data_IF_145429147716
#
_entry.id   IF_145429147716
#
_cell.length_a   1.000
_cell.length_b   1.000
_cell.length_c   1.000
_cell.angle_alpha   90.00
_cell.angle_beta   90.00
_cell.angle_gamma   90.00
#
_symmetry.space_group_name_H-M   'P 1'
#
loop_
_entity.id
_entity.type
_entity.pdbx_description
1 polymer ?
#
# COMPACT_ATOMS: atom_id res chain seq x y z
N UNK A 1 -22.19 -10.47 12.25
CA UNK A 1 -21.78 -10.38 11.95
C UNK A 1 -21.02 -8.89 11.06
N UNK A 2 -20.24 -8.44 10.80
CA UNK A 2 -20.10 -6.81 10.25
C UNK A 2 -20.30 -6.97 8.80
N UNK A 3 -20.92 -5.86 8.46
CA UNK A 3 -20.97 -5.48 7.00
C UNK A 3 -19.74 -5.59 6.27
N UNK A 4 -18.54 -4.72 6.23
CA UNK A 4 -17.46 -4.60 5.57
C UNK A 4 -16.63 -5.39 5.59
N UNK A 5 -16.65 -5.95 6.52
CA UNK A 5 -15.15 -7.53 6.94
C UNK A 5 -15.75 -9.09 7.37
N UNK A 6 -15.18 -10.74 6.77
CA UNK A 6 -15.80 -11.34 7.10
C UNK A 6 -14.75 -11.69 8.79
N UNK A 7 -13.39 -11.53 9.01
CA UNK A 7 -12.55 -11.95 10.16
C UNK A 7 -11.39 -10.84 10.05
N UNK A 8 -10.81 -10.63 11.71
CA UNK A 8 -9.86 -9.60 12.05
C UNK A 8 -9.27 -10.97 13.04
N UNK A 9 -7.73 -10.66 12.42
CA UNK A 9 -6.77 -11.43 12.96
C UNK A 9 -5.71 -10.85 14.00
N UNK A 10 -5.58 -10.79 15.51
CA UNK A 10 -5.11 -9.55 16.19
C UNK A 10 -3.26 -10.06 15.86
N UNK A 11 -2.56 -9.76 16.23
CA UNK A 11 -0.78 -10.47 16.28
C UNK A 11 -0.45 -9.43 17.49
N UNK A 12 1.22 -10.18 17.75
CA UNK A 12 1.69 -9.62 18.96
C UNK A 12 1.88 -8.08 18.67
N UNK A 13 2.04 -6.89 19.60
CA UNK A 13 2.11 -5.55 19.52
C UNK A 13 3.58 -5.15 19.91
N UNK A 14 4.44 -5.94 19.50
CA UNK A 14 5.78 -5.86 19.86
C UNK A 14 7.01 -4.97 19.45
N UNK A 15 6.06 -3.87 18.68
CA UNK A 15 7.14 -3.42 17.16
C UNK A 15 7.27 -3.93 16.31
N UNK A 16 6.59 -4.87 16.50
CA UNK A 16 7.20 -6.02 14.74
C UNK A 16 5.77 -6.27 14.17
N UNK A 17 4.27 -6.08 15.05
CA UNK A 17 3.47 -6.39 14.73
C UNK A 17 3.03 -5.79 12.80
N UNK A 18 3.64 -4.75 12.71
CA UNK A 18 3.22 -4.55 11.01
C UNK A 18 3.87 -5.44 10.26
N UNK A 19 5.25 -6.09 10.33
CA UNK A 19 5.72 -7.15 10.09
C UNK A 19 4.72 -8.87 9.61
N UNK A 20 4.79 -9.20 10.89
CA UNK A 20 3.94 -10.32 11.32
C UNK A 20 2.60 -9.54 10.58
N UNK A 21 1.61 -8.79 11.18
CA UNK A 21 0.56 -8.71 9.70
C UNK A 21 0.72 -9.15 8.29
N UNK A 22 1.68 -8.43 8.00
CA UNK A 22 2.04 -8.94 6.14
C UNK A 22 2.45 -10.42 6.66
N UNK A 23 3.08 -11.22 7.43
CA UNK A 23 3.14 -12.51 7.14
C UNK A 23 2.17 -13.23 7.04
N UNK A 24 0.94 -12.80 8.38
CA UNK A 24 0.03 -13.65 8.70
C UNK A 24 -1.21 -13.61 7.26
N UNK A 25 -0.95 -12.76 6.87
CA UNK A 25 -2.11 -12.24 5.09
C UNK A 25 -1.14 -13.05 4.07
N UNK A 26 -0.16 -13.11 3.93
CA UNK A 26 0.68 -13.66 3.06
C UNK A 26 0.29 -15.44 3.13
N UNK A 27 0.11 -15.69 4.63
CA UNK A 27 0.72 -17.52 4.75
C UNK A 27 1.69 -17.74 4.25
N UNK A 28 2.77 -17.27 4.31
CA UNK A 28 3.95 -17.88 3.62
C UNK A 28 5.14 -17.27 5.00
N UNK A 29 6.16 -18.11 4.69
CA UNK A 29 7.23 -17.70 5.41
C UNK A 29 7.95 -16.72 5.24
N UNK A 30 8.54 -15.79 5.98
CA UNK A 30 9.12 -14.87 6.61
C UNK A 30 9.51 -14.00 5.01
N UNK A 31 10.94 -15.17 4.53
CA UNK A 31 11.79 -15.01 3.63
C UNK A 31 10.79 -15.02 1.58
N UNK A 32 9.69 -14.84 2.30
CA UNK A 32 8.66 -14.72 0.73
C UNK A 32 8.34 -13.67 0.23
N UNK A 33 9.83 -13.19 0.17
CA UNK A 33 9.55 -11.41 -0.41
C UNK A 33 9.32 -10.57 -1.18
N UNK A 34 8.99 -11.76 -2.24
CA UNK A 34 8.38 -11.71 -3.48
C UNK A 34 6.84 -11.25 -3.24
N UNK A 35 6.29 -10.11 -2.87
CA UNK A 35 5.45 -9.76 -2.54
C UNK A 35 4.33 -9.71 -4.30
N UNK A 36 3.58 -10.52 -4.03
CA UNK A 36 2.88 -10.82 -5.18
C UNK A 36 1.88 -9.63 -5.75
N UNK A 37 2.32 -8.69 -6.02
CA UNK A 37 1.08 -7.30 -6.78
C UNK A 37 -0.21 -7.42 -5.56
N UNK A 38 0.47 -7.34 -4.64
CA UNK A 38 -1.19 -7.37 -3.52
C UNK A 38 -1.39 -5.65 -3.50
N UNK A 39 -2.17 -5.04 -3.61
CA UNK A 39 -2.80 -4.02 -2.93
C UNK A 39 -2.89 -4.02 -1.42
N UNK A 40 -2.12 -2.76 -0.77
CA UNK A 40 -2.34 -2.44 0.40
C UNK A 40 -3.75 -1.50 1.25
N UNK A 41 -4.45 -2.11 1.37
CA UNK A 41 -5.63 -1.08 2.58
C UNK A 41 -4.91 -0.66 4.17
N UNK A 42 -4.35 0.53 4.42
CA UNK A 42 -4.38 1.14 5.65
C UNK A 42 -5.00 1.46 6.12
N UNK A 43 -6.09 0.98 7.61
CA UNK A 43 -7.16 1.72 7.85
C UNK A 43 -6.89 2.11 9.30
N UNK A 44 -6.65 3.45 9.22
CA UNK A 44 -6.54 4.24 10.70
C UNK A 44 -7.52 4.34 11.39
N UNK A 45 -8.01 4.36 12.62
CA UNK A 45 -8.73 4.26 13.71
C UNK A 45 -8.49 5.77 14.43
N UNK A 46 -9.80 6.29 14.83
CA UNK A 46 -9.22 7.99 15.91
C UNK A 46 -8.24 9.07 15.16
N UNK A 47 -9.33 9.31 13.81
CA UNK A 47 -8.72 10.36 13.58
C UNK A 47 -7.82 10.74 12.81
N UNK A 48 -7.35 9.08 12.34
CA UNK A 48 -6.22 8.67 11.01
C UNK A 48 -6.43 9.05 10.22
N UNK A 49 -6.10 9.30 9.04
CA UNK A 49 -5.92 9.15 7.85
C UNK A 49 -5.53 7.78 7.16
N UNK A 50 -6.85 7.55 6.25
CA UNK A 50 -6.82 5.77 5.98
C UNK A 50 -6.47 5.78 4.33
N UNK A 51 -5.71 4.89 3.48
CA UNK A 51 -4.91 5.42 2.37
C UNK A 51 -5.06 3.71 1.84
N UNK A 52 -5.24 3.92 0.44
CA UNK A 52 -4.62 2.53 -0.46
C UNK A 52 -3.21 2.54 -1.56
N UNK A 53 -2.64 2.07 -0.89
CA UNK A 53 -2.01 1.37 -1.50
C UNK A 53 -1.38 0.35 -2.65
N UNK A 54 -0.93 0.69 -4.06
CA UNK A 54 -0.48 -0.32 -4.94
C UNK A 54 0.67 -0.83 -5.30
N UNK A 55 0.87 -1.88 -5.85
CA UNK A 55 2.05 -2.37 -6.70
C UNK A 55 2.95 -0.71 -7.13
N UNK A 56 3.49 -1.03 -7.07
CA UNK A 56 4.20 0.47 -7.20
C UNK A 56 4.66 0.01 -8.46
N UNK A 57 4.69 -1.15 -9.13
CA UNK A 57 4.96 -1.40 -10.87
C UNK A 57 4.17 -2.37 -11.19
N UNK A 58 4.27 -2.53 -12.31
CA UNK A 58 3.22 -2.88 -13.36
C UNK A 58 1.42 -3.09 -13.49
N UNK A 59 1.00 -3.98 -14.44
CA UNK A 59 -0.57 -3.57 -14.61
C UNK A 59 -1.66 -4.13 -13.52
N UNK A 60 -2.74 -4.49 -13.06
CA UNK A 60 -3.82 -4.24 -12.51
C UNK A 60 -3.33 -5.98 -13.38
N UNK A 61 -3.46 -7.43 -12.49
CA UNK A 61 -4.16 -8.82 -12.87
C UNK A 61 -5.66 -8.74 -12.60
N UNK A 62 -6.07 -9.83 -12.91
CA UNK A 62 -7.76 -10.32 -13.14
C UNK A 62 -7.83 -10.50 -11.43
N UNK A 63 -7.03 -10.89 -10.52
CA UNK A 63 -6.90 -11.28 -9.32
C UNK A 63 -7.26 -10.07 -8.39
N UNK A 64 -8.08 -9.88 -7.60
CA UNK A 64 -8.34 -8.89 -6.74
C UNK A 64 -7.56 -9.75 -5.49
N UNK A 65 -6.23 -8.87 -5.00
CA UNK A 65 -5.54 -9.62 -4.21
C UNK A 65 -5.52 -8.19 -2.86
N UNK A 66 -6.07 -8.24 -2.49
CA UNK A 66 -6.55 -6.93 -1.34
C UNK A 66 -5.89 -7.50 0.06
N UNK A 67 -4.85 -6.58 0.60
CA UNK A 67 -4.20 -6.89 2.38
C UNK A 67 -4.87 -5.43 2.72
N UNK A 68 -5.61 -5.91 3.60
CA UNK A 68 -6.15 -4.92 4.76
C UNK A 68 -5.50 -4.48 6.15
N UNK A 69 -4.69 -3.71 6.62
CA UNK A 69 -3.82 -3.54 7.47
C UNK A 69 -4.91 -2.23 8.78
N UNK A 70 -5.29 -2.73 9.75
CA UNK A 70 -5.90 -1.91 10.58
C UNK A 70 -4.65 -1.37 11.41
N UNK A 71 -4.30 -0.08 12.13
CA UNK A 71 -3.89 1.02 12.62
C UNK A 71 -4.48 1.28 14.06
N UNK A 72 -4.18 0.63 14.82
CA UNK A 72 -5.06 1.58 16.54
C UNK A 72 -3.84 1.64 17.24
N UNK A 73 -4.65 2.21 18.59
CA UNK A 73 -3.70 2.48 19.23
C UNK A 73 -2.50 3.17 19.27
N UNK A 74 -2.29 4.05 17.78
CA UNK A 74 -1.15 4.22 17.61
C UNK A 74 -0.03 3.58 17.59
N UNK A 75 -0.05 2.54 17.53
CA UNK A 75 1.74 1.56 17.44
C UNK A 75 0.92 0.03 17.05
N UNK A 76 -0.17 -0.29 17.13
CA UNK A 76 -0.39 -1.41 16.74
C UNK A 76 -1.02 -1.93 15.50
N UNK A 77 -0.84 -2.80 14.62
CA UNK A 77 -1.40 -3.58 13.74
C UNK A 77 -2.23 -4.44 13.91
N UNK A 78 -3.30 -4.89 13.21
CA UNK A 78 -4.34 -5.57 13.24
C UNK A 78 -4.54 -6.41 11.53
N UNK A 79 -4.37 -7.73 10.86
CA UNK A 79 -4.65 -7.68 10.07
C UNK A 79 -6.62 -7.78 10.28
N UNK A 80 -6.70 -7.33 8.65
CA UNK A 80 -8.38 -7.07 8.05
C UNK A 80 -8.57 -7.93 7.06
N UNK A 81 -9.50 -8.89 7.19
CA UNK A 81 -9.64 -9.52 5.40
C UNK A 81 -11.03 -9.00 5.50
N UNK A 82 -11.18 -8.12 4.54
CA UNK A 82 -12.38 -7.21 3.82
C UNK A 82 -13.24 -8.35 3.21
N UNK A 83 -14.69 -8.17 2.58
CA UNK A 83 -15.18 -9.06 2.19
C UNK A 83 -15.20 -8.19 0.80
N UNK A 84 -15.57 -9.20 -0.51
CA UNK A 84 -15.83 -8.66 -1.80
C UNK A 84 -16.22 -7.51 -1.92
N UNK A 85 -16.03 -6.76 -3.01
CA UNK A 85 -16.73 -5.17 -3.17
C UNK A 85 -16.92 -4.06 -2.30
N UNK A 86 -15.96 -4.41 -1.39
CA UNK A 86 -16.49 -3.58 0.00
C UNK A 86 -15.83 -2.10 -0.13
N UNK A 87 -16.39 -1.07 0.39
CA UNK A 87 -15.86 0.54 0.03
C UNK A 87 -14.18 0.54 0.73
N UNK A 88 -13.26 1.14 0.11
CA UNK A 88 -12.29 1.10 0.21
C UNK A 88 -11.23 2.35 0.31
N UNK A 89 -10.43 2.75 1.18
CA UNK A 89 -9.85 4.70 1.24
C UNK A 89 -9.44 4.52 -0.41
N UNK A 90 -9.21 6.21 -0.35
CA UNK A 90 -8.87 7.05 -1.81
C UNK A 90 -7.17 6.23 -1.69
N UNK A 91 -6.66 6.05 -2.87
CA UNK A 91 -5.42 6.49 -3.04
C UNK A 91 -4.62 6.73 -2.26
N UNK A 92 -2.84 6.26 -1.60
CA UNK A 92 -2.25 7.22 -1.09
C UNK A 92 -1.44 8.41 -2.16
N UNK A 93 -1.58 9.50 -1.62
CA UNK A 93 -0.43 10.58 -2.38
C UNK A 93 0.62 10.24 -2.38
N UNK A 94 1.26 9.66 -1.38
CA UNK A 94 2.87 9.09 -1.60
C UNK A 94 2.91 7.78 -2.51
N UNK A 95 2.27 7.01 -2.88
CA UNK A 95 2.37 5.90 -3.38
C UNK A 95 2.00 6.53 -5.14
N UNK A 96 1.10 7.59 -5.13
CA UNK A 96 1.15 8.20 -6.75
C UNK A 96 1.81 9.02 -7.03
N UNK A 97 2.82 9.90 -5.94
CA UNK A 97 4.30 10.19 -6.91
C UNK A 97 5.08 9.35 -6.92
N UNK A 98 5.14 8.22 -6.54
CA UNK A 98 6.68 6.74 -6.47
C UNK A 98 5.95 5.78 -7.69
N UNK A 99 4.23 5.59 -8.14
CA UNK A 99 4.43 4.21 -8.67
C UNK A 99 4.95 4.40 -9.90
N UNK A 100 5.51 3.65 -10.88
CA UNK A 100 6.31 3.40 -12.52
C UNK A 100 4.96 3.56 -12.76
N UNK A 101 4.85 3.71 -15.05
CA UNK A 101 3.78 4.20 -15.41
C UNK A 101 3.13 3.38 -15.81
N UNK A 102 3.26 1.82 -15.46
CA UNK A 102 2.29 0.93 -16.17
C UNK A 102 1.05 0.65 -15.11
N UNK A 103 1.63 1.47 -13.45
CA UNK A 103 1.16 0.91 -12.47
C UNK A 103 -0.08 2.35 -12.22
N UNK A 104 -0.03 3.06 -12.96
CA UNK A 104 -1.37 4.65 -12.80
C UNK A 104 -2.05 3.63 -13.16
N UNK A 105 -2.50 2.62 -13.78
CA UNK A 105 -3.87 2.06 -14.03
C UNK A 105 -4.57 1.40 -12.84
N UNK A 106 -4.09 0.87 -11.26
CA UNK A 106 -4.17 0.73 -10.54
C UNK A 106 -5.41 1.34 -9.65
N UNK A 107 -5.75 2.55 -9.68
CA UNK A 107 -6.55 3.53 -8.89
C UNK A 107 -8.27 3.11 -9.53
N UNK A 108 -8.30 3.44 -10.95
CA UNK A 108 -9.17 3.02 -11.78
C UNK A 108 -9.79 1.69 -11.72
N UNK A 109 -8.94 0.79 -11.16
CA UNK A 109 -10.23 -0.80 -10.65
C UNK A 109 -11.10 -0.66 -9.60
N UNK A 110 -10.21 0.25 -8.88
CA UNK A 110 -10.92 0.42 -6.97
C UNK A 110 -11.84 1.79 -7.14
N UNK A 111 -11.85 2.55 -8.33
CA UNK A 111 -12.53 3.99 -8.30
C UNK A 111 -13.70 4.03 -7.37
N UNK A 112 -14.99 3.11 -7.65
CA UNK A 112 -15.75 3.05 -7.40
C UNK A 112 -16.53 2.62 -5.61
N UNK A 113 -15.11 1.72 -5.19
CA UNK A 113 -14.98 1.44 -3.86
C UNK A 113 -14.52 2.03 -2.93
N UNK A 114 -13.77 3.85 -3.40
CA UNK A 114 -13.39 4.61 -2.84
C UNK A 114 -14.10 5.47 -2.96
N UNK A 115 -15.25 6.07 -4.32
CA UNK A 115 -16.05 7.03 -4.09
C UNK A 115 -17.63 6.50 -2.65
N UNK A 116 -17.51 5.25 -2.91
CA UNK A 116 -17.80 4.45 -1.54
C UNK A 116 -17.59 4.62 -0.10
N UNK A 117 -16.38 4.70 0.04
CA UNK A 117 -15.73 5.13 1.06
C UNK A 117 -15.80 6.10 1.36
N UNK A 118 -15.64 7.89 0.23
CA UNK A 118 -15.60 8.79 0.67
C UNK A 118 -17.53 9.19 1.19
N UNK A 119 -18.24 8.71 -0.04
CA UNK A 119 -19.59 8.19 0.90
C UNK A 119 -19.89 8.49 2.03
N UNK A 120 -19.71 7.19 2.79
CA UNK A 120 -19.54 6.26 3.91
C UNK A 120 -19.08 7.50 4.90
N UNK A 121 -17.84 7.91 4.92
CA UNK A 121 -17.07 8.69 5.80
C UNK A 121 -17.61 10.36 5.94
N UNK A 122 -18.36 10.84 4.87
CA UNK A 122 -18.93 12.20 4.79
C UNK A 122 -20.35 11.92 5.65
N UNK A 123 -21.10 10.80 5.36
CA UNK A 123 -22.32 10.43 6.33
C UNK A 123 -22.14 10.25 7.75
N UNK A 124 -20.97 9.79 7.84
CA UNK A 124 -20.63 9.78 9.35
C UNK A 124 -19.42 10.54 10.29
N UNK A 125 -19.81 11.98 9.42
CA UNK A 125 -18.77 13.20 9.83
C UNK A 125 -17.27 12.93 10.19
N UNK A 126 -16.42 11.67 9.12
CA UNK A 126 -15.10 11.30 9.57
C UNK A 126 -14.19 12.24 8.30
N UNK A 127 -13.31 12.28 8.56
CA UNK A 127 -11.78 12.81 7.73
C UNK A 127 -12.24 12.34 6.53
N UNK A 128 -12.72 13.18 5.38
CA UNK A 128 -12.33 12.56 3.66
C UNK A 128 -10.84 12.97 3.14
N UNK A 129 -10.44 11.91 2.49
CA UNK A 129 -9.78 12.50 1.84
C UNK A 129 -10.15 12.50 0.12
N UNK A 130 -9.84 13.52 -0.34
CA UNK A 130 -9.73 14.06 -2.04
C UNK A 130 -10.04 13.17 -2.86
N UNK A 131 -11.34 13.11 -3.97
CA UNK A 131 -11.34 11.45 -5.05
C UNK A 131 -9.94 11.59 -5.59
N UNK A 132 -9.56 10.26 -5.88
CA UNK A 132 -8.44 10.09 -6.90
C UNK A 132 -8.41 10.89 -7.78
N UNK A 133 -7.91 11.89 -8.54
CA UNK A 133 -7.74 12.39 -9.82
C UNK A 133 -6.23 12.01 -10.34
N UNK A 134 -6.06 11.02 -11.10
CA UNK A 134 -5.12 10.70 -12.35
C UNK A 134 -4.48 11.89 -12.40
N UNK A 135 -2.88 12.11 -11.96
CA UNK A 135 -2.13 12.77 -12.73
C UNK A 135 -1.28 12.61 -13.50
N UNK A 136 -1.46 13.53 -14.54
CA UNK A 136 0.12 12.83 -15.09
C UNK A 136 1.27 13.25 -14.86
N UNK A 137 1.94 11.85 -15.38
CA UNK A 137 3.29 11.36 -14.65
C UNK A 137 4.23 12.60 -16.08
N UNK A 138 4.55 13.04 -15.28
CA UNK A 138 5.92 13.86 -16.38
C UNK A 138 6.87 12.44 -16.44
N UNK A 139 7.24 11.73 -17.65
CA UNK A 139 7.90 10.85 -17.65
C UNK A 139 9.56 11.89 -18.12
N UNK A 140 9.67 11.95 -16.68
CA UNK A 140 11.41 12.14 -15.83
C UNK A 140 11.83 11.07 -16.84
N UNK A 141 12.18 10.81 -17.82
CA UNK A 141 13.22 9.71 -18.36
C UNK A 141 14.44 9.49 -17.29
N UNK A 142 14.31 8.49 -16.76
CA UNK A 142 15.44 7.91 -15.92
C UNK A 142 16.65 7.24 -16.48
N UNK A 143 16.40 7.54 -17.78
CA UNK A 143 17.45 7.41 -18.65
C UNK A 143 18.98 7.85 -18.05
N UNK A 144 19.63 6.77 -17.05
CA UNK A 144 21.08 6.61 -17.46
C UNK A 144 21.75 8.10 -16.99
N UNK A 145 22.10 8.47 -15.79
CA UNK A 145 22.83 8.57 -15.23
C UNK A 145 23.76 7.49 -13.72
N UNK A 146 23.95 6.55 -14.96
CA UNK A 146 25.00 5.81 -13.79
C UNK A 146 26.53 6.38 -14.04
N UNK A 147 26.61 7.80 -13.14
CA UNK A 147 27.59 8.37 -13.14
C UNK A 147 28.78 7.34 -12.95
N UNK A 148 29.65 6.66 -13.87
CA UNK A 148 31.29 5.95 -13.63
C UNK A 148 31.73 6.52 -12.93
N UNK A 149 31.65 5.89 -11.79
CA UNK A 149 32.60 5.65 -10.41
C UNK A 149 33.64 4.93 -11.20
N UNK A 150 34.24 5.30 -11.32
CA UNK A 150 35.83 5.19 -12.09
C UNK A 150 36.64 4.19 -10.36
N UNK A 151 36.69 3.20 -10.21
CA UNK A 151 37.70 3.31 -8.79
C UNK A 151 38.95 3.17 -8.59
N UNK A 152 39.67 4.51 -8.13
CA UNK A 152 40.86 5.25 -8.03
C UNK A 152 41.70 3.25 -7.42
N UNK A 153 42.27 3.15 -8.09
CA UNK A 153 43.06 2.03 -8.04
C UNK A 153 44.72 2.95 -6.57
N UNK A 154 44.51 2.20 -5.39
CA UNK A 154 44.87 2.52 -4.41
C UNK A 154 46.35 1.87 -4.97
N UNK A 155 47.44 2.18 -5.23
CA UNK A 155 48.92 1.48 -5.15
C UNK A 155 49.62 1.61 -3.98
N UNK A 156 49.24 0.10 -3.38
CA UNK A 156 50.30 -0.19 -2.08
C UNK A 156 51.41 -0.50 -2.59
N UNK A 157 52.51 -0.04 -2.53
CA UNK A 157 53.63 -0.01 -2.79
C UNK A 157 54.34 -0.92 -1.61
N UNK A 158 54.79 -2.04 -1.03
CA UNK A 158 55.32 -2.01 -0.24
C UNK A 158 56.54 -1.78 0.10
N UNK A 159 56.65 -1.42 1.62
CA UNK A 159 57.91 -1.28 1.54
C UNK A 159 58.29 -2.42 2.87
#
# INVERSE_FOLDING_TARGET
MHEYYTDIADVDGDGHCRFRAVSVLLGKPEDSYNLVKYTVVVLAGNGGYSETYFPLEGVPTASDKLMCLGWVNGNHFLVIRLKPGCPIPPTSLMWDRHCLGEAVKWPGRYIHRMSAYNTLKRVHDGIVVEDYVPRPKLLLDLATKEESIVPETFNLAED
#
